data_IF_964728506764
#
_entry.id   IF_964728506764
#
_cell.length_a   1.000
_cell.length_b   1.000
_cell.length_c   1.000
_cell.angle_alpha   90.00
_cell.angle_beta   90.00
_cell.angle_gamma   90.00
#
_symmetry.space_group_name_H-M   'P 1'
#
loop_
_entity.id
_entity.type
_entity.pdbx_description
1 polymer ?
#
# COMPACT_ATOMS: atom_id res chain seq x y z
N UNK A 1 5.13 -11.59 10.39
CA UNK A 1 5.89 -11.04 9.87
C UNK A 1 6.10 -9.97 10.54
N UNK A 2 7.07 -9.47 11.37
CA UNK A 2 7.08 -7.72 11.47
C UNK A 2 8.47 -7.34 10.54
N UNK A 3 7.86 -6.67 9.78
CA UNK A 3 8.61 -5.47 9.00
C UNK A 3 8.79 -4.61 8.77
N UNK A 4 8.19 -4.19 10.24
CA UNK A 4 8.19 -2.50 10.45
C UNK A 4 9.05 -1.54 11.03
N UNK A 5 8.94 -0.20 10.78
CA UNK A 5 10.22 0.37 10.82
C UNK A 5 11.79 -0.05 10.01
N UNK A 6 11.73 -0.30 9.06
CA UNK A 6 12.79 -0.07 8.04
C UNK A 6 13.03 0.73 7.17
N UNK A 7 13.72 0.60 6.46
CA UNK A 7 13.88 1.05 5.02
C UNK A 7 13.46 0.76 3.79
N UNK A 8 12.42 -0.08 4.03
CA UNK A 8 11.82 -0.64 2.65
C UNK A 8 11.45 0.49 1.74
N UNK A 9 11.25 0.02 0.74
CA UNK A 9 10.99 0.88 -0.55
C UNK A 9 10.00 0.10 -1.64
N UNK A 10 10.29 -1.16 -1.65
CA UNK A 10 9.65 -2.61 -2.65
C UNK A 10 10.23 -3.66 -2.15
N UNK A 11 9.16 -4.50 -2.14
CA UNK A 11 8.88 -5.52 -2.24
C UNK A 11 8.73 -6.58 -3.55
N UNK A 12 9.77 -7.72 -3.80
CA UNK A 12 10.16 -8.70 -5.45
C UNK A 12 8.84 -9.66 -4.98
N UNK A 13 7.44 -9.75 -6.05
CA UNK A 13 6.90 -10.77 -5.94
C UNK A 13 7.84 -12.14 -5.40
N UNK A 14 6.66 -13.34 -4.64
CA UNK A 14 7.45 -14.10 -4.43
C UNK A 14 8.49 -14.13 -3.73
N UNK A 15 9.02 -13.02 -3.07
CA UNK A 15 9.70 -12.76 -2.18
C UNK A 15 9.48 -13.69 -0.46
N UNK A 16 7.74 -13.46 -0.14
CA UNK A 16 7.36 -13.71 1.11
C UNK A 16 7.30 -15.42 1.00
N UNK A 17 7.00 -16.05 2.18
CA UNK A 17 6.54 -17.49 2.39
C UNK A 17 5.57 -17.64 2.16
N UNK A 18 5.05 -18.65 1.32
CA UNK A 18 3.51 -18.84 0.81
C UNK A 18 2.75 -19.05 2.13
N UNK A 19 2.99 -19.11 2.84
CA UNK A 19 2.83 -20.01 4.66
C UNK A 19 2.63 -18.86 5.19
N UNK A 20 2.71 -17.21 4.71
CA UNK A 20 3.00 -16.39 5.82
C UNK A 20 1.45 -15.87 5.39
N UNK A 21 0.97 -15.54 6.76
CA UNK A 21 -0.83 -14.63 6.41
C UNK A 21 -0.83 -13.02 7.27
N UNK A 22 0.23 -12.95 8.33
CA UNK A 22 0.08 -11.18 8.58
C UNK A 22 1.42 -11.02 8.61
N UNK A 23 1.30 -10.08 7.95
CA UNK A 23 2.33 -9.04 7.56
C UNK A 23 2.60 -7.51 7.76
N UNK A 24 3.12 -6.90 8.73
CA UNK A 24 3.70 -5.75 8.69
C UNK A 24 4.75 -5.14 8.44
N UNK A 25 3.96 -4.10 7.15
CA UNK A 25 5.14 -2.96 6.81
C UNK A 25 5.24 -1.59 7.35
N UNK A 26 4.57 -1.68 8.43
CA UNK A 26 4.26 -0.03 9.19
C UNK A 26 5.43 0.69 8.91
N UNK A 27 5.92 2.23 8.75
CA UNK A 27 6.67 2.91 8.65
C UNK A 27 8.07 2.60 7.90
N UNK A 28 7.56 2.47 6.99
CA UNK A 28 8.86 2.34 5.79
C UNK A 28 9.05 3.11 4.76
N UNK A 29 9.22 3.07 3.44
CA UNK A 29 9.88 3.86 2.68
C UNK A 29 8.82 3.54 1.51
N UNK A 30 7.72 2.13 1.60
CA UNK A 30 6.97 1.90 0.38
C UNK A 30 5.98 2.67 -0.23
N UNK A 31 6.25 2.99 -1.92
CA UNK A 31 5.76 4.28 -2.72
C UNK A 31 4.77 3.39 -3.57
N UNK A 32 4.69 2.84 -4.10
CA UNK A 32 3.95 1.79 -4.95
C UNK A 32 3.99 0.81 -4.41
N UNK A 33 3.15 -0.09 -4.01
CA UNK A 33 2.98 -1.29 -3.40
C UNK A 33 2.42 -2.13 -4.60
N UNK A 34 3.42 -3.78 -4.97
CA UNK A 34 2.99 -4.25 -5.78
C UNK A 34 1.59 -5.12 -4.88
N UNK A 35 0.42 -5.57 -5.81
CA UNK A 35 -0.70 -6.41 -5.38
C UNK A 35 -0.09 -7.60 -4.75
N UNK A 36 0.68 -8.21 -5.94
CA UNK A 36 1.13 -9.65 -6.13
C UNK A 36 1.64 -10.09 -4.84
N UNK A 37 2.79 -9.31 -4.13
CA UNK A 37 2.88 -10.15 -2.87
C UNK A 37 2.18 -9.97 -2.04
N UNK A 38 1.17 -9.48 -1.84
CA UNK A 38 0.27 -9.57 -0.54
C UNK A 38 -1.17 -10.76 -0.97
N UNK A 39 -0.82 -11.47 -2.31
CA UNK A 39 -1.89 -12.21 -2.47
C UNK A 39 -2.85 -13.66 -1.59
N UNK A 40 -1.57 -14.20 -0.82
CA UNK A 40 -1.04 -15.34 -0.06
C UNK A 40 -1.65 -14.47 1.44
N UNK A 41 -1.48 -13.15 1.62
CA UNK A 41 -2.17 -12.88 3.38
C UNK A 41 -3.22 -12.47 3.80
N UNK A 42 -3.47 -12.94 4.97
CA UNK A 42 -4.93 -12.91 5.53
C UNK A 42 -4.44 -10.84 6.37
N UNK A 43 -3.53 -11.08 6.71
CA UNK A 43 -3.34 -9.47 7.08
C UNK A 43 -2.22 -8.41 6.74
N UNK A 44 -2.31 -7.61 6.56
CA UNK A 44 -1.38 -6.42 6.04
C UNK A 44 -1.53 -4.95 7.10
N UNK A 45 -0.58 -4.62 7.40
CA UNK A 45 -0.39 -3.18 7.75
C UNK A 45 0.46 -2.22 6.84
N UNK A 46 0.13 -1.47 6.21
CA UNK A 46 1.19 -0.27 5.41
C UNK A 46 1.08 0.96 6.30
N UNK A 47 0.71 1.34 7.65
CA UNK A 47 0.88 2.67 7.64
C UNK A 47 2.16 3.09 7.87
N UNK A 48 2.37 4.94 8.04
CA UNK A 48 3.03 5.16 7.62
C UNK A 48 3.99 5.02 6.84
N UNK A 49 3.66 4.83 5.46
CA UNK A 49 4.60 4.45 4.55
C UNK A 49 4.25 6.01 3.26
N UNK A 50 5.24 6.26 2.57
CA UNK A 50 5.59 7.03 1.65
C UNK A 50 5.11 7.54 0.14
N UNK A 51 3.71 6.78 0.25
CA UNK A 51 2.71 6.84 -1.45
C UNK A 51 2.99 7.64 -2.04
N UNK A 52 3.06 7.19 -3.00
CA UNK A 52 3.57 8.40 -4.02
C UNK A 52 2.45 8.19 -5.07
N UNK A 53 1.77 9.14 -5.31
CA UNK A 53 -0.07 9.39 -5.65
C UNK A 53 0.71 9.48 -7.18
N UNK A 54 1.07 8.64 -8.04
CA UNK A 54 0.70 9.12 -9.66
C UNK A 54 0.58 7.78 -9.92
N UNK A 55 0.82 7.53 -11.59
CA UNK A 55 0.07 6.40 -12.18
C UNK A 55 -0.14 5.09 -11.87
N UNK A 56 1.41 4.92 -11.00
CA UNK A 56 2.09 3.31 -10.86
C UNK A 56 1.09 3.14 -9.57
N UNK A 57 0.33 4.13 -8.74
CA UNK A 57 -0.23 3.46 -7.42
C UNK A 57 -1.91 2.76 -8.27
N UNK A 58 -2.06 3.15 -9.22
CA UNK A 58 -3.51 2.45 -9.65
C UNK A 58 -3.71 1.16 -9.59
N UNK A 59 -2.42 0.36 -9.79
CA UNK A 59 -3.01 -0.95 -9.37
C UNK A 59 -3.52 -1.58 -7.64
N UNK A 60 -2.52 -1.05 -7.01
CA UNK A 60 -2.82 -0.80 -5.91
C UNK A 60 -3.78 -0.37 -5.19
N UNK A 61 -4.71 1.05 -5.78
CA UNK A 61 -5.85 1.51 -5.50
C UNK A 61 -6.94 0.44 -5.98
N UNK A 62 -7.03 -0.04 -7.28
CA UNK A 62 -7.87 -0.85 -7.44
C UNK A 62 -7.44 -2.22 -6.75
N UNK A 63 -6.67 -2.91 -6.30
CA UNK A 63 -6.67 -4.07 -5.73
C UNK A 63 -7.21 -3.65 -4.37
N UNK A 64 -6.72 -2.63 -3.69
CA UNK A 64 -7.06 -2.41 -2.27
C UNK A 64 -8.71 -2.18 -2.07
N UNK A 65 -9.73 -2.09 -2.82
CA UNK A 65 -11.26 -1.92 -3.49
C UNK A 65 -11.57 -3.13 -3.45
N UNK A 66 -11.15 -4.37 -3.77
CA UNK A 66 -11.83 -4.97 -4.06
C UNK A 66 -10.98 -6.45 -3.27
N UNK A 67 -9.68 -6.24 -2.79
CA UNK A 67 -9.20 -7.32 -1.63
C UNK A 67 -10.26 -7.91 -0.31
N UNK A 68 -9.53 -9.18 -0.30
CA UNK A 68 -10.11 -9.82 0.95
C UNK A 68 -9.13 -9.69 1.82
N UNK A 69 -7.76 -9.33 1.69
CA UNK A 69 -6.92 -8.98 2.90
C UNK A 69 -7.38 -8.13 3.62
N UNK A 70 -7.60 -8.27 5.27
CA UNK A 70 -7.46 -6.88 6.54
C UNK A 70 -6.07 -6.12 6.22
N UNK A 71 -6.62 -5.12 5.93
CA UNK A 71 -6.03 -3.90 6.65
C UNK A 71 -6.04 -3.49 7.80
N UNK A 72 -4.93 -3.72 8.49
CA UNK A 72 -4.44 -3.19 9.68
C UNK A 72 -5.31 -1.96 9.94
N UNK A 73 -4.24 -1.22 9.36
CA UNK A 73 -4.51 0.76 9.22
C UNK A 73 -5.89 0.89 7.83
N UNK A 74 -7.03 1.16 8.41
CA UNK A 74 -8.18 1.70 7.46
C UNK A 74 -7.54 2.49 6.43
N UNK A 75 -7.94 1.91 5.10
CA UNK A 75 -7.71 2.47 3.81
C UNK A 75 -7.84 4.06 3.52
N UNK A 76 -8.92 4.78 4.20
CA UNK A 76 -8.96 5.86 4.48
C UNK A 76 -7.75 7.07 5.07
N UNK A 77 -7.13 6.03 6.02
CA UNK A 77 -5.94 6.90 6.72
C UNK A 77 -4.79 6.64 6.10
N UNK A 78 -4.73 5.84 5.09
CA UNK A 78 -3.31 6.65 3.85
C UNK A 78 -3.48 7.31 3.38
N UNK A 79 -2.82 7.86 2.99
CA UNK A 79 -2.19 9.17 2.58
C UNK A 79 -1.29 9.40 1.53
N UNK A 80 -0.90 10.15 0.62
CA UNK A 80 -0.23 10.32 -0.86
C UNK A 80 1.09 11.15 0.14
N UNK A 81 2.18 11.14 0.59
CA UNK A 81 3.31 11.50 0.49
C UNK A 81 4.04 12.66 -0.47
N UNK A 82 3.76 12.05 -1.86
CA UNK A 82 4.09 12.60 -3.00
C UNK A 82 3.33 12.41 -4.35
N UNK A 83 3.31 12.77 -5.18
CA UNK A 83 3.83 14.45 -5.32
C UNK A 83 3.50 15.72 -4.25
N UNK A 84 4.51 16.80 -3.98
CA UNK A 84 3.82 17.98 -3.41
C UNK A 84 2.12 18.24 -3.17
N UNK A 85 1.89 18.01 -4.92
CA UNK A 85 0.44 18.57 -4.84
C UNK A 85 -0.65 17.79 -4.32
N UNK A 86 -0.16 16.98 -4.27
CA UNK A 86 -0.91 16.22 -3.52
C UNK A 86 -0.82 14.85 -2.06
N UNK A 87 0.38 16.37 -1.52
CA UNK A 87 0.53 15.65 0.18
C UNK A 87 -0.65 15.22 1.04
N UNK A 88 -0.56 14.87 1.60
CA UNK A 88 -1.66 13.92 2.64
C UNK A 88 -3.21 14.16 2.07
N UNK A 89 -3.32 14.09 1.04
CA UNK A 89 -4.24 13.98 0.46
C UNK A 89 -4.92 12.01 0.31
N UNK A 90 -5.76 11.36 1.22
CA UNK A 90 -6.47 10.15 1.04
C UNK A 90 -5.91 9.72 -0.19
N UNK A 91 -5.54 8.27 -0.21
CA UNK A 91 -5.32 7.71 -1.42
C UNK A 91 -6.99 7.49 -2.30
N UNK A 92 -7.87 6.91 -1.73
CA UNK A 92 -9.23 6.99 -2.30
C UNK A 92 -9.81 7.70 -3.09
N UNK A 93 -8.85 9.31 -2.40
CA UNK A 93 -9.52 10.52 -3.13
C UNK A 93 -9.07 10.66 -4.47
N UNK A 94 -7.49 10.39 -4.48
CA UNK A 94 -6.70 10.26 -5.42
C UNK A 94 -7.54 9.60 -6.36
N UNK A 95 -7.72 8.07 -5.67
CA UNK A 95 -7.95 7.34 -6.97
C UNK A 95 -9.24 8.07 -7.68
N UNK A 96 -10.52 8.46 -7.24
CA UNK A 96 -11.48 9.52 -7.97
C UNK A 96 -10.78 10.66 -8.51
N UNK A 97 -9.73 11.25 -8.62
CA UNK A 97 -9.41 12.24 -9.52
C UNK A 97 -8.48 11.49 -10.55
N UNK A 98 -7.92 10.64 -10.38
CA UNK A 98 -7.30 9.76 -11.72
C UNK A 98 -8.49 9.27 -12.80
N UNK A 99 -9.46 9.13 -12.20
CA UNK A 99 -10.84 8.61 -13.06
C UNK A 99 -11.52 9.24 -13.96
N UNK A 100 -11.14 10.63 -13.43
CA UNK A 100 -12.02 11.61 -14.34
C UNK A 100 -11.03 12.15 -15.51
N UNK A 101 -9.91 12.29 -15.76
CA UNK A 101 -8.95 12.38 -16.66
C UNK A 101 -8.81 11.09 -17.82
#
# INVERSE_FOLDING_TARGET
MDLSSNSLTYLQPDVLPKSLKVLDLSNNFIASPDPDVFRSLSSLDLNMNRFHCDANLKSFLNWVTNTNVTLLTPVKELKCEFPSDFYNVPLLRFSDDITQQ
#
